data_IF_518526016141
#
_entry.id   IF_518526016141
#
_cell.length_a   1.000
_cell.length_b   1.000
_cell.length_c   1.000
_cell.angle_alpha   90.00
_cell.angle_beta   90.00
_cell.angle_gamma   90.00
#
_symmetry.space_group_name_H-M   'P 1'
#
loop_
_entity.id
_entity.type
_entity.pdbx_description
1 polymer ?
#
# COMPACT_ATOMS: atom_id res chain seq x y z
N UNK A 1 -4.38 22.91 -37.98
CA UNK A 1 -4.76 22.61 -36.47
C UNK A 1 -4.01 23.28 -35.51
N UNK A 2 -5.21 24.11 -34.70
CA UNK A 2 -4.58 25.35 -33.31
C UNK A 2 -3.71 24.22 -32.76
N UNK A 3 -2.40 25.56 -32.08
CA UNK A 3 -2.30 25.27 -30.81
C UNK A 3 -3.41 25.28 -28.99
N UNK A 4 -4.54 25.78 -29.96
CA UNK A 4 -5.77 26.25 -28.94
C UNK A 4 -6.46 24.93 -28.67
N UNK A 5 -6.43 24.34 -30.02
CA UNK A 5 -7.00 22.72 -30.57
C UNK A 5 -6.78 21.79 -29.68
N UNK A 6 -5.24 21.76 -29.53
CA UNK A 6 -4.74 20.62 -29.06
C UNK A 6 -4.42 21.23 -27.74
N UNK A 7 -4.22 22.40 -26.79
CA UNK A 7 -4.94 22.36 -25.68
C UNK A 7 -6.35 21.79 -25.17
N UNK A 8 -7.32 22.47 -25.95
CA UNK A 8 -8.83 21.91 -25.47
C UNK A 8 -8.47 20.30 -25.85
N UNK A 9 -7.84 19.82 -26.67
CA UNK A 9 -8.31 18.14 -27.10
C UNK A 9 -7.20 17.90 -25.58
N UNK A 10 -5.94 18.50 -25.41
CA UNK A 10 -5.66 17.89 -24.16
C UNK A 10 -6.41 17.83 -22.53
N UNK A 11 -7.26 18.81 -22.96
CA UNK A 11 -8.24 19.45 -21.63
C UNK A 11 -9.10 17.95 -21.85
N UNK A 12 -9.91 18.34 -22.44
CA UNK A 12 -11.23 17.09 -22.81
C UNK A 12 -10.86 15.63 -23.06
N UNK A 13 -9.89 15.08 -23.37
CA UNK A 13 -8.75 13.64 -23.77
C UNK A 13 -9.13 13.05 -22.98
N UNK A 14 -9.17 13.30 -21.52
CA UNK A 14 -8.96 12.65 -20.36
C UNK A 14 -10.19 12.56 -19.38
N UNK A 15 -11.22 13.20 -19.88
CA UNK A 15 -12.63 13.70 -18.80
C UNK A 15 -14.22 12.44 -19.22
N UNK A 16 -13.73 12.08 -20.15
CA UNK A 16 -14.96 10.89 -20.80
C UNK A 16 -15.04 9.90 -19.75
N UNK A 17 -15.83 9.11 -19.76
CA UNK A 17 -16.03 7.70 -18.81
C UNK A 17 -15.08 7.15 -19.57
N UNK A 18 -14.44 5.72 -18.97
CA UNK A 18 -14.05 4.72 -19.34
C UNK A 18 -14.73 3.81 -19.88
N UNK A 19 -14.98 3.31 -21.00
CA UNK A 19 -16.08 3.01 -22.14
C UNK A 19 -15.28 1.18 -22.15
N UNK A 20 -14.09 0.97 -22.26
CA UNK A 20 -13.31 -0.67 -22.42
C UNK A 20 -11.86 -0.64 -21.82
N UNK A 21 -11.45 -1.99 -21.92
CA UNK A 21 -10.28 -2.02 -21.15
C UNK A 21 -9.05 -1.70 -21.65
N UNK A 22 -9.24 -1.41 -23.44
CA UNK A 22 -8.11 -0.40 -23.73
C UNK A 22 -8.00 0.79 -23.74
N UNK A 23 -9.66 1.47 -23.58
CA UNK A 23 -9.49 2.93 -23.71
C UNK A 23 -8.61 3.29 -21.77
N UNK A 24 -8.89 2.21 -20.91
CA UNK A 24 -8.18 2.04 -19.18
C UNK A 24 -7.10 1.84 -19.54
N UNK A 25 -6.24 1.22 -20.52
CA UNK A 25 -5.19 0.60 -20.70
C UNK A 25 -4.35 2.20 -21.05
N UNK A 26 -4.97 3.25 -22.18
CA UNK A 26 -4.43 3.83 -22.93
C UNK A 26 -4.66 5.04 -21.62
N UNK A 27 -5.06 5.24 -20.96
CA UNK A 27 -5.16 5.98 -19.88
C UNK A 27 -3.89 6.28 -18.55
N UNK A 28 -3.85 4.59 -18.31
CA UNK A 28 -2.93 4.51 -17.71
C UNK A 28 -1.41 4.59 -18.33
N UNK A 29 -1.61 4.39 -19.29
CA UNK A 29 0.14 5.09 -20.43
C UNK A 29 0.46 6.46 -20.32
N UNK A 30 -0.77 7.02 -20.09
CA UNK A 30 -0.52 8.97 -20.10
C UNK A 30 -0.73 9.09 -18.87
N UNK A 31 -1.16 8.37 -17.71
CA UNK A 31 -0.94 8.60 -16.54
C UNK A 31 0.44 9.31 -15.55
N UNK A 32 0.75 10.40 -14.77
CA UNK A 32 1.66 11.15 -14.46
C UNK A 32 1.68 10.87 -13.18
N UNK A 33 2.82 10.07 -12.10
CA UNK A 33 3.05 10.51 -10.86
C UNK A 33 4.29 11.73 -10.42
N UNK A 34 3.71 12.55 -10.45
CA UNK A 34 4.69 13.74 -9.94
C UNK A 34 5.51 13.11 -8.59
N UNK A 35 6.51 13.37 -8.41
CA UNK A 35 7.72 12.69 -7.39
C UNK A 35 7.66 11.50 -6.92
N UNK A 36 6.91 10.25 -8.00
CA UNK A 36 7.59 9.38 -7.94
C UNK A 36 8.89 8.90 -8.66
N UNK A 37 9.91 7.83 -8.35
CA UNK A 37 10.93 8.03 -9.07
C UNK A 37 10.53 7.36 -10.69
N UNK A 38 11.06 7.81 -11.34
CA UNK A 38 10.60 7.57 -12.73
C UNK A 38 10.76 6.20 -13.32
N UNK A 39 11.90 4.88 -12.67
CA UNK A 39 12.14 4.07 -12.84
C UNK A 39 10.85 2.93 -11.80
N UNK A 40 10.06 3.37 -10.71
CA UNK A 40 9.13 3.20 -10.04
C UNK A 40 7.67 3.25 -10.61
N UNK A 41 7.25 4.42 -11.54
CA UNK A 41 6.22 5.06 -12.04
C UNK A 41 6.37 3.76 -13.31
N UNK A 42 7.23 3.15 -14.02
CA UNK A 42 7.00 3.07 -14.96
C UNK A 42 6.38 1.61 -14.88
N UNK A 43 7.75 0.93 -14.23
CA UNK A 43 7.21 -0.47 -13.97
C UNK A 43 5.85 -0.55 -13.39
N UNK A 44 5.18 0.57 -12.66
CA UNK A 44 3.72 0.07 -11.83
C UNK A 44 2.57 0.35 -13.05
N UNK A 45 3.56 1.10 -13.76
CA UNK A 45 2.68 1.41 -15.00
C UNK A 45 2.16 0.34 -15.78
N UNK A 46 3.29 -0.43 -16.06
CA UNK A 46 3.38 -1.50 -16.75
C UNK A 46 2.58 -2.90 -16.06
N UNK A 47 2.77 -2.94 -14.95
CA UNK A 47 2.23 -4.19 -14.00
C UNK A 47 0.76 -3.77 -14.14
N UNK A 48 0.29 -2.38 -14.00
CA UNK A 48 -1.35 -1.94 -13.69
C UNK A 48 -1.70 -2.07 -15.17
N UNK A 49 -1.32 -2.00 -16.59
CA UNK A 49 -1.45 -2.36 -18.09
C UNK A 49 -1.64 -3.90 -17.97
N UNK A 50 -0.46 -4.95 -17.47
CA UNK A 50 -0.76 -6.20 -17.43
C UNK A 50 -2.52 -7.11 -16.54
N UNK A 51 -2.27 -6.34 -15.75
CA UNK A 51 -3.45 -6.57 -14.79
C UNK A 51 -4.59 -5.87 -15.48
N UNK A 52 -5.09 -5.19 -16.08
CA UNK A 52 -6.22 -4.77 -16.83
C UNK A 52 -6.04 -5.50 -18.14
N UNK A 53 -5.13 -5.93 -18.63
CA UNK A 53 -5.35 -6.82 -20.47
C UNK A 53 -5.48 -8.39 -19.26
N UNK A 54 -5.02 -8.91 -18.74
CA UNK A 54 -5.01 -9.87 -17.96
C UNK A 54 -6.71 -10.43 -17.73
N UNK A 55 -7.19 -9.18 -17.10
CA UNK A 55 -8.64 -9.34 -15.97
C UNK A 55 -9.24 -9.25 -17.57
N UNK A 56 -9.50 -8.08 -18.77
CA UNK A 56 -9.91 -8.16 -19.95
C UNK A 56 -9.80 -9.67 -20.65
N UNK A 57 -8.74 -9.92 -20.86
CA UNK A 57 -8.59 -11.72 -21.33
C UNK A 57 -9.23 -12.43 -21.02
N UNK A 58 -9.53 -12.40 -19.33
CA UNK A 58 -10.60 -13.31 -18.75
C UNK A 58 -12.00 -13.31 -18.71
N UNK A 59 -12.36 -12.08 -18.97
CA UNK A 59 -13.93 -11.55 -19.40
C UNK A 59 -14.30 -10.89 -18.25
N UNK A 60 -13.64 -10.63 -17.46
CA UNK A 60 -13.99 -9.63 -16.22
C UNK A 60 -14.37 -8.22 -16.30
N UNK A 61 -15.41 -7.72 -16.08
CA UNK A 61 -16.07 -6.59 -16.52
C UNK A 61 -15.76 -5.24 -15.83
N UNK A 62 -15.34 -4.46 -16.76
CA UNK A 62 -14.54 -3.62 -16.81
C UNK A 62 -14.72 -2.55 -15.33
N UNK A 63 -16.31 -2.62 -14.95
CA UNK A 63 -16.65 -1.72 -13.85
C UNK A 63 -16.10 -2.30 -12.75
N UNK A 64 -15.76 -3.89 -12.80
CA UNK A 64 -15.00 -5.07 -11.95
C UNK A 64 -13.66 -4.71 -12.20
N UNK A 65 -12.92 -4.65 -13.35
CA UNK A 65 -11.44 -3.67 -13.14
C UNK A 65 -11.66 -2.77 -12.11
N UNK A 66 -12.38 -1.87 -12.61
CA UNK A 66 -12.06 -0.64 -12.24
C UNK A 66 -12.42 -0.59 -10.99
N UNK A 67 -13.20 -0.70 -9.87
CA UNK A 67 -13.86 -1.25 -8.41
C UNK A 67 -11.91 -2.22 -7.86
N UNK A 68 -11.70 -2.79 -8.77
CA UNK A 68 -10.33 -3.29 -8.23
C UNK A 68 -9.09 -2.61 -8.12
N UNK A 69 -9.38 -1.40 -9.21
CA UNK A 69 -8.09 -0.86 -9.05
C UNK A 69 -8.22 0.16 -8.51
N UNK A 70 -9.79 0.88 -8.10
CA UNK A 70 -10.17 1.92 -7.03
C UNK A 70 -9.96 1.69 -5.41
N UNK A 71 -10.11 -0.21 -5.31
CA UNK A 71 -10.48 -0.60 -4.02
C UNK A 71 -9.06 -0.59 -3.12
N UNK A 72 -8.01 -0.82 -4.32
CA UNK A 72 -5.96 -1.52 -4.51
C UNK A 72 -6.45 -3.11 -4.62
N UNK A 73 -7.10 -3.90 -4.45
CA UNK A 73 -7.22 -5.13 -4.88
C UNK A 73 -6.15 -5.19 -6.00
N UNK A 74 -5.93 -4.00 -6.62
CA UNK A 74 -5.36 -4.50 -8.55
C UNK A 74 -3.68 -4.37 -8.08
N UNK A 75 -3.56 -3.54 -6.98
CA UNK A 75 -2.14 -3.14 -6.33
C UNK A 75 -2.04 -4.01 -5.63
N UNK A 76 -2.46 -4.53 -4.80
CA UNK A 76 -1.99 -5.62 -4.04
C UNK A 76 -1.72 -7.25 -4.83
N UNK A 77 -2.61 -7.44 -5.37
CA UNK A 77 -2.62 -8.49 -6.55
C UNK A 77 -0.97 -8.23 -7.59
N UNK A 78 -0.53 -7.18 -7.73
CA UNK A 78 0.74 -6.48 -8.60
C UNK A 78 2.10 -7.22 -7.76
N UNK A 79 2.07 -6.51 -6.50
CA UNK A 79 3.22 -6.38 -5.38
C UNK A 79 3.12 -7.84 -4.95
N UNK A 80 2.27 -8.35 -4.56
CA UNK A 80 2.35 -10.15 -4.23
C UNK A 80 2.66 -10.63 -5.95
N UNK A 81 2.63 -10.55 -6.71
CA UNK A 81 3.46 -11.28 -7.87
C UNK A 81 4.88 -10.66 -7.96
N UNK A 82 5.24 -9.38 -7.63
CA UNK A 82 6.58 -9.07 -7.19
C UNK A 82 7.09 -9.47 -6.68
N UNK A 83 6.63 -9.67 -5.27
CA UNK A 83 7.03 -10.49 -4.22
C UNK A 83 7.37 -11.89 -4.45
N UNK A 84 6.33 -13.11 -5.59
CA UNK A 84 6.61 -14.04 -5.77
C UNK A 84 8.29 -14.30 -6.67
N UNK A 85 7.89 -13.25 -7.48
CA UNK A 85 9.20 -13.04 -8.95
C UNK A 85 10.43 -13.10 -7.89
N UNK A 86 10.37 -11.94 -7.38
CA UNK A 86 11.54 -11.85 -6.31
C UNK A 86 12.22 -12.99 -5.61
N UNK A 87 11.32 -13.54 -5.04
CA UNK A 87 11.52 -15.22 -4.15
C UNK A 87 11.65 -15.73 -5.04
N UNK A 88 11.95 -16.09 -6.45
CA UNK A 88 11.91 -17.16 -7.46
C UNK A 88 13.06 -16.57 -8.00
N UNK A 89 13.07 -15.79 -8.02
CA UNK A 89 14.93 -15.14 -8.53
C UNK A 89 15.72 -15.22 -7.10
N UNK A 90 15.66 -15.44 -6.09
CA UNK A 90 16.70 -15.60 -4.95
C UNK A 90 16.89 -14.02 -4.36
N UNK A 91 16.29 -13.34 -4.99
CA UNK A 91 15.90 -11.90 -3.96
C UNK A 91 15.30 -11.39 -2.98
N UNK A 92 14.91 -12.89 -2.28
CA UNK A 92 13.93 -12.22 -0.96
C UNK A 92 14.28 -11.78 -0.11
N UNK A 93 13.46 -10.44 0.04
CA UNK A 93 14.49 -9.54 1.11
C UNK A 93 14.12 -10.11 2.54
N UNK A 94 13.30 -10.89 2.94
CA UNK A 94 13.28 -11.98 4.00
C UNK A 94 14.37 -12.87 4.36
N UNK A 95 15.65 -13.45 3.43
CA UNK A 95 16.19 -14.43 3.11
C UNK A 95 17.62 -13.29 4.07
N UNK A 96 17.59 -13.68 4.79
CA UNK A 96 19.51 -12.61 5.45
C UNK A 96 18.59 -11.89 6.80
N UNK A 97 17.12 -11.74 6.31
CA UNK A 97 16.76 -11.11 7.74
C UNK A 97 16.60 -11.02 9.03
N UNK A 98 16.69 -10.46 10.02
CA UNK A 98 16.71 -11.16 11.81
C UNK A 98 15.17 -11.09 12.03
N UNK A 99 14.70 -11.25 11.44
CA UNK A 99 13.23 -11.69 11.60
C UNK A 99 12.54 -13.00 12.19
N UNK A 100 12.37 -13.02 13.46
CA UNK A 100 12.37 -14.13 14.19
C UNK A 100 10.79 -14.26 14.86
N UNK A 101 9.96 -15.29 15.11
CA UNK A 101 8.73 -15.35 15.70
C UNK A 101 8.96 -14.55 17.12
N UNK A 102 7.86 -13.68 17.30
CA UNK A 102 8.17 -12.87 18.69
C UNK A 102 8.83 -11.55 18.17
N UNK A 103 9.62 -11.37 17.12
CA UNK A 103 9.82 -9.75 16.90
C UNK A 103 9.15 -9.28 16.21
N UNK A 104 8.74 -8.16 17.44
CA UNK A 104 7.79 -7.04 16.87
C UNK A 104 7.90 -5.85 16.70
N UNK A 105 9.12 -5.24 16.61
CA UNK A 105 9.79 -4.21 16.48
C UNK A 105 9.23 -3.55 15.27
N UNK A 106 9.01 -4.18 14.35
CA UNK A 106 7.98 -3.64 13.18
C UNK A 106 6.73 -2.93 13.40
N UNK A 107 5.77 -3.73 14.28
CA UNK A 107 4.61 -3.34 14.74
C UNK A 107 4.42 -2.20 15.44
N UNK A 108 6.16 -1.63 16.36
CA UNK A 108 5.84 -0.50 16.71
C UNK A 108 5.74 0.76 15.60
N UNK A 109 4.40 1.08 15.83
CA UNK A 109 4.19 2.01 14.07
C UNK A 109 4.57 2.94 14.79
N UNK A 110 5.10 3.97 13.94
CA UNK A 110 5.88 5.08 14.08
C UNK A 110 4.62 6.41 13.14
N UNK A 111 4.76 7.50 13.90
CA UNK A 111 3.69 8.27 13.27
C UNK A 111 2.16 8.04 13.55
N UNK A 112 0.80 8.93 13.02
CA UNK A 112 0.08 8.64 13.73
C UNK A 112 -0.62 7.52 12.84
N UNK A 113 -0.29 8.18 11.63
CA UNK A 113 -1.32 6.48 10.53
C UNK A 113 -0.55 4.95 10.68
N UNK A 114 0.16 4.94 11.50
CA UNK A 114 1.56 3.80 11.19
C UNK A 114 1.43 2.77 10.01
N UNK A 115 1.34 3.33 8.99
CA UNK A 115 1.05 2.75 7.58
C UNK A 115 -0.36 2.90 6.91
N UNK A 116 0.44 3.45 5.59
CA UNK A 116 -1.06 3.76 4.23
C UNK A 116 -1.18 2.54 3.85
N UNK A 117 -2.86 2.09 4.02
CA UNK A 117 -3.06 1.00 3.10
C UNK A 117 -4.24 1.63 2.19
N UNK A 118 -4.49 0.61 1.42
CA UNK A 118 -5.91 0.56 0.99
C UNK A 118 -7.52 0.09 0.97
N UNK A 119 -8.18 0.79 0.59
CA UNK A 119 -9.73 -0.21 1.18
C UNK A 119 -9.71 -1.67 1.19
N UNK A 120 -8.78 -2.49 0.02
CA UNK A 120 -9.10 -3.52 0.07
C UNK A 120 -8.30 -4.40 1.49
N UNK A 121 -7.12 -3.66 1.83
CA UNK A 121 -6.40 -4.10 3.06
C UNK A 121 -7.24 -3.87 4.57
N UNK A 122 -7.74 -2.22 4.37
CA UNK A 122 -8.17 -2.12 5.45
C UNK A 122 -9.53 -2.54 5.80
N UNK A 123 -10.76 -3.46 5.09
CA UNK A 123 -11.68 -4.31 5.42
C UNK A 123 -10.96 -5.31 5.34
N UNK A 124 -9.71 -6.20 4.78
CA UNK A 124 -9.41 -7.45 5.14
C UNK A 124 -8.42 -7.48 6.69
N UNK A 125 -8.01 -6.64 7.21
CA UNK A 125 -7.76 -6.28 8.11
C UNK A 125 -8.85 -5.73 9.61
N UNK A 126 -9.65 -5.16 9.36
CA UNK A 126 -10.80 -4.54 10.34
C UNK A 126 -11.34 -6.35 10.43
N UNK A 127 -11.42 -6.97 9.27
CA UNK A 127 -12.32 -8.30 9.57
C UNK A 127 -11.56 -9.38 10.21
N UNK A 128 -10.25 -9.54 10.29
CA UNK A 128 -9.43 -10.56 10.55
C UNK A 128 -9.59 -10.15 12.14
N UNK A 129 -9.67 -9.02 12.78
CA UNK A 129 -9.48 -8.57 13.88
C UNK A 129 -10.97 -8.08 15.02
N UNK A 130 -11.98 -8.12 13.99
CA UNK A 130 -13.37 -7.74 14.87
C UNK A 130 -13.60 -8.99 15.66
N UNK A 131 -13.33 -10.35 15.84
CA UNK A 131 -13.53 -11.21 16.96
C UNK A 131 -12.79 -11.39 17.90
N UNK A 132 -11.45 -10.17 18.15
CA UNK A 132 -10.74 -10.11 19.10
C UNK A 132 -11.03 -8.30 19.84
N UNK A 133 -12.49 -8.55 19.47
CA UNK A 133 -13.27 -7.18 20.17
C UNK A 133 -12.81 -7.13 21.66
N UNK A 134 -12.22 -5.89 22.42
CA UNK A 134 -11.97 -6.34 24.34
C UNK A 134 -10.83 -7.13 25.07
N UNK A 135 -10.19 -8.33 23.72
CA UNK A 135 -8.84 -8.34 24.30
C UNK A 135 -8.02 -7.93 24.90
N UNK A 136 -7.44 -7.60 25.50
CA UNK A 136 -5.73 -7.10 25.28
C UNK A 136 -5.09 -7.09 23.91
N UNK A 137 -4.67 -5.64 24.17
CA UNK A 137 -3.84 -5.97 22.73
C UNK A 137 -1.94 -5.26 22.62
N UNK A 138 -2.08 -4.77 21.53
CA UNK A 138 -0.12 -5.18 21.28
C UNK A 138 0.28 -3.56 22.31
N UNK A 139 -0.60 -2.56 22.87
CA UNK A 139 -0.57 -1.14 23.72
C UNK A 139 -0.24 -1.88 24.90
N UNK A 140 -0.84 -2.62 25.54
CA UNK A 140 -0.36 -3.09 26.77
C UNK A 140 0.94 -3.65 26.75
N UNK A 141 1.53 -4.35 25.58
CA UNK A 141 3.13 -4.28 25.62
C UNK A 141 3.83 -3.18 25.32
N UNK A 142 3.33 -2.20 24.50
CA UNK A 142 4.05 -0.78 24.30
C UNK A 142 3.00 -0.13 23.91
N UNK A 143 3.27 1.36 24.21
CA UNK A 143 1.89 2.31 23.52
C UNK A 143 2.07 2.26 22.52
N UNK A 144 2.89 3.12 21.14
CA UNK A 144 3.02 2.57 20.01
C UNK A 144 2.61 1.14 19.07
N UNK A 145 2.39 -0.08 20.16
CA UNK A 145 2.49 -1.30 19.36
C UNK A 145 1.21 -0.72 18.41
N UNK A 146 0.87 -1.85 17.32
CA UNK A 146 0.11 -2.07 16.26
C UNK A 146 -1.04 -2.79 17.21
N UNK A 147 -2.33 -2.74 17.52
CA UNK A 147 -3.67 -2.94 17.62
C UNK A 147 -3.49 -4.55 17.60
N UNK A 148 -3.38 -4.96 16.65
CA UNK A 148 -2.88 -6.18 15.78
C UNK A 148 -2.29 -7.33 16.94
N UNK A 149 -1.23 -6.84 17.73
CA UNK A 149 -0.30 -7.73 18.19
C UNK A 149 -0.92 -8.03 19.18
N UNK A 150 -0.62 -8.88 19.76
CA UNK A 150 -0.93 -10.26 21.23
C UNK A 150 -0.18 -9.13 21.87
N UNK A 151 -0.15 -8.68 23.04
CA UNK A 151 1.12 -8.49 24.03
C UNK A 151 1.71 -9.58 24.61
N UNK A 152 1.42 -10.68 25.14
CA UNK A 152 2.01 -11.43 25.37
C UNK A 152 3.01 -12.38 24.59
N UNK A 153 2.47 -12.91 23.32
CA UNK A 153 3.71 -13.87 22.92
C UNK A 153 4.30 -12.96 21.76
N UNK A 154 3.95 -11.56 21.66
CA UNK A 154 4.26 -10.24 20.60
C UNK A 154 4.26 -11.39 19.11
N UNK A 155 3.31 -12.12 18.84
CA UNK A 155 2.54 -12.55 17.18
C UNK A 155 1.57 -11.65 17.11
N UNK A 156 1.14 -11.52 15.47
CA UNK A 156 0.11 -10.81 14.71
C UNK A 156 -0.89 -11.64 14.93
N UNK A 157 -2.23 -11.21 15.48
CA UNK A 157 -3.05 -12.17 15.61
C UNK A 157 -3.86 -12.50 14.12
N UNK A 158 -3.41 -11.08 13.25
CA UNK A 158 -4.18 -10.94 11.76
C UNK A 158 -3.05 -11.37 11.30
N UNK A 159 -2.55 -12.23 10.93
CA UNK A 159 -0.93 -12.86 10.20
C UNK A 159 -1.48 -12.58 8.94
N UNK A 160 -2.57 -13.44 8.15
CA UNK A 160 -2.90 -13.31 7.02
C UNK A 160 -3.44 -12.37 6.14
N UNK A 161 -3.93 -11.34 7.25
CA UNK A 161 -4.69 -10.26 6.85
C UNK A 161 -3.78 -9.08 7.03
N UNK A 162 -2.41 -9.44 7.17
CA UNK A 162 -1.06 -8.23 7.16
C UNK A 162 -1.31 -7.40 6.06
N UNK A 163 -1.26 -6.31 5.81
CA UNK A 163 -1.49 -5.49 5.01
C UNK A 163 0.24 -5.34 4.37
N UNK A 164 0.10 -5.56 2.92
CA UNK A 164 1.56 -5.15 1.94
C UNK A 164 2.63 -4.73 2.81
N UNK A 165 2.69 -3.21 3.45
CA UNK A 165 3.26 -2.42 4.21
C UNK A 165 4.36 -3.35 5.25
N UNK A 166 3.59 -4.02 6.41
CA UNK A 166 3.86 -5.12 6.98
C UNK A 166 4.84 -6.26 6.30
N UNK A 167 4.51 -6.54 5.08
CA UNK A 167 5.12 -7.52 4.32
C UNK A 167 6.15 -6.93 3.68
N UNK A 168 6.33 -5.93 3.80
CA UNK A 168 7.97 -5.52 2.68
C UNK A 168 8.18 -4.76 3.69
N UNK A 169 8.58 -4.73 5.51
CA UNK A 169 9.71 -4.12 6.27
C UNK A 169 10.35 -5.28 6.64
N UNK A 170 11.51 -4.76 6.47
CA UNK A 170 12.82 -6.49 6.92
C UNK A 170 13.98 -5.45 6.71
N UNK A 171 14.60 -5.88 8.00
CA UNK A 171 15.75 -5.57 8.71
C UNK A 171 16.81 -7.27 8.71
N UNK A 172 18.13 -6.98 8.61
CA UNK A 172 19.38 -7.68 8.63
C UNK A 172 19.52 -7.65 10.21
N UNK A 173 19.30 -6.41 11.17
CA UNK A 173 19.96 -5.98 11.74
C UNK A 173 18.74 -6.07 13.10
N UNK A 174 18.36 -6.85 14.16
CA UNK A 174 17.17 -6.54 15.12
C UNK A 174 17.65 -5.87 16.41
N UNK A 175 18.94 -5.44 16.33
CA UNK A 175 19.54 -4.60 17.42
C UNK A 175 19.06 -3.10 17.04
N UNK A 176 19.61 -3.14 16.01
CA UNK A 176 18.55 -1.46 15.07
C UNK A 176 17.01 -1.35 14.88
N UNK A 177 16.40 -2.37 14.84
CA UNK A 177 15.31 -2.70 14.89
C UNK A 177 14.81 -2.36 16.17
N UNK A 178 15.33 -2.54 17.22
CA UNK A 178 14.80 -2.49 18.93
C UNK A 178 15.14 -0.74 19.12
N UNK A 179 16.70 -0.22 18.62
CA UNK A 179 16.45 1.24 19.02
C UNK A 179 15.84 1.98 18.44
N UNK A 180 15.44 1.91 16.73
CA UNK A 180 14.83 2.68 16.26
C UNK A 180 12.64 2.28 16.71
N UNK A 181 12.19 1.27 17.04
CA UNK A 181 11.77 0.82 18.18
C UNK A 181 11.38 1.94 19.11
N UNK A 182 12.59 2.23 20.45
CA UNK A 182 13.00 2.66 21.01
C UNK A 182 13.01 4.51 20.89
N UNK A 183 12.76 4.62 19.40
CA UNK A 183 13.43 6.18 19.02
C UNK A 183 14.35 6.78 18.98
N UNK A 184 15.20 5.80 19.21
CA UNK A 184 16.51 6.01 18.36
C UNK A 184 16.85 5.67 17.15
N UNK A 185 17.59 6.67 16.39
CA UNK A 185 17.48 6.65 14.39
C UNK A 185 19.13 5.49 14.66
N UNK A 186 18.47 4.33 13.96
CA UNK A 186 19.59 3.35 13.61
C UNK A 186 19.19 2.56 12.10
N UNK A 187 20.48 2.48 11.65
CA UNK A 187 20.30 1.92 10.29
C UNK A 187 20.04 0.67 10.11
N UNK A 188 18.91 0.41 9.45
CA UNK A 188 18.77 -1.41 9.43
C UNK A 188 17.40 -1.62 8.56
N UNK A 189 16.49 -1.04 9.08
CA UNK A 189 14.94 -1.26 8.72
C UNK A 189 14.96 -0.57 6.93
N UNK A 190 14.46 -1.55 5.96
CA UNK A 190 13.96 -1.14 4.32
C UNK A 190 13.16 -1.41 4.80
N UNK A 191 12.14 -0.92 3.60
CA UNK A 191 11.14 -1.51 2.67
C UNK A 191 11.28 -1.77 1.50
N UNK A 192 10.81 -2.81 1.64
CA UNK A 192 11.07 -3.60 -0.19
C UNK A 192 10.65 -3.55 -1.35
N UNK A 193 10.76 -3.16 -2.27
CA UNK A 193 10.84 -2.85 -3.71
C UNK A 193 9.02 -3.12 -3.65
N UNK A 194 8.14 -4.45 -3.51
CA UNK A 194 6.91 -3.95 -3.61
C UNK A 194 5.86 -3.15 -3.15
N UNK A 195 6.03 -3.04 -1.90
CA UNK A 195 4.97 -1.70 -1.59
C UNK A 195 5.43 -0.50 -2.24
N UNK A 196 6.61 0.11 -3.12
CA UNK A 196 6.86 1.46 -3.68
C UNK A 196 5.99 1.10 -4.82
N UNK A 197 5.97 -0.08 -5.50
CA UNK A 197 5.62 -0.39 -6.42
C UNK A 197 4.14 -0.27 -6.34
N UNK A 198 3.24 -0.77 -5.03
CA UNK A 198 2.01 -0.89 -4.91
C UNK A 198 1.43 0.26 -4.53
N UNK A 199 1.87 1.21 -3.84
CA UNK A 199 1.74 2.68 -3.86
C UNK A 199 1.81 3.54 -5.10
N UNK A 200 2.30 3.56 -6.37
CA UNK A 200 2.85 3.78 -7.11
C UNK A 200 1.56 3.25 -8.18
N UNK A 201 1.16 1.77 -8.16
CA UNK A 201 0.35 1.38 -8.80
C UNK A 201 -1.15 1.97 -8.60
N UNK A 202 -1.87 2.17 -7.22
CA UNK A 202 -2.70 2.58 -6.36
C UNK A 202 -2.82 4.45 -6.84
N UNK A 203 -1.42 4.91 -7.11
CA UNK A 203 -1.88 6.19 -7.21
C UNK A 203 -2.03 6.44 -8.97
N UNK A 204 -1.71 5.41 -9.40
CA UNK A 204 -1.90 5.27 -10.94
C UNK A 204 -3.37 5.37 -11.64
N UNK A 205 -4.06 4.05 -10.70
CA UNK A 205 -5.55 3.99 -10.28
C UNK A 205 -5.98 5.27 -10.52
N UNK A 206 -5.68 5.98 -9.22
CA UNK A 206 -6.50 7.11 -8.88
C UNK A 206 -6.71 8.46 -10.38
N UNK A 207 -4.99 8.61 -11.11
CA UNK A 207 -5.02 9.00 -11.98
C UNK A 207 -5.80 8.71 -13.10
N UNK A 208 -5.80 7.50 -13.30
CA UNK A 208 -6.23 7.03 -14.73
C UNK A 208 -8.02 7.06 -14.67
N UNK A 209 -8.70 6.65 -13.51
CA UNK A 209 -10.10 6.56 -13.44
C UNK A 209 -10.81 8.00 -12.85
N UNK A 210 -9.55 8.35 -12.92
CA UNK A 210 -10.10 10.35 -12.76
C UNK A 210 -11.08 10.66 -11.68
N UNK A 211 -11.23 12.03 -11.32
CA UNK A 211 -11.53 12.54 -9.60
C UNK A 211 -13.41 11.71 -9.50
N UNK A 212 -13.63 10.97 -10.50
CA UNK A 212 -15.06 10.94 -9.84
C UNK A 212 -14.82 9.57 -9.44
N UNK A 213 -13.98 8.56 -9.17
CA UNK A 213 -13.74 7.56 -8.86
C UNK A 213 -12.91 7.53 -7.50
N UNK A 214 -13.74 7.09 -6.48
CA UNK A 214 -12.96 6.95 -4.81
C UNK A 214 -12.04 6.01 -4.63
N UNK A 215 -10.95 6.43 -5.04
CA UNK A 215 -9.33 6.05 -5.20
C UNK A 215 -9.05 6.43 -3.44
N UNK A 216 -9.14 5.77 -2.44
CA UNK A 216 -9.13 6.04 -1.51
C UNK A 216 -8.15 5.55 -0.12
N UNK A 217 -7.66 5.68 1.02
CA UNK A 217 -6.14 5.13 1.80
C UNK A 217 -6.72 5.76 3.08
N UNK A 218 -6.68 4.66 4.11
CA UNK A 218 -6.24 4.33 5.21
C UNK A 218 -5.35 4.43 6.12
N UNK A 219 -5.34 4.71 7.32
CA UNK A 219 -4.37 4.54 8.65
C UNK A 219 -4.89 3.49 9.15
N UNK A 220 -3.23 2.26 9.11
CA UNK A 220 -3.21 1.44 9.48
C UNK A 220 -3.69 0.94 11.45
N UNK A 221 -3.00 2.16 11.40
CA UNK A 221 -3.16 1.96 13.05
C UNK A 221 -4.71 2.16 13.63
N UNK A 222 -5.16 2.97 13.09
CA UNK A 222 -6.64 3.45 13.38
C UNK A 222 -7.67 2.22 12.68
N UNK A 223 -7.90 1.82 11.65
CA UNK A 223 -8.29 0.35 11.59
C UNK A 223 -8.08 -0.58 12.41
N UNK A 224 -7.10 -0.58 12.65
CA UNK A 224 -6.88 -2.25 14.15
C UNK A 224 -7.58 -1.94 15.51
N UNK A 225 -7.01 -0.68 15.67
CA UNK A 225 -7.67 0.26 16.97
C UNK A 225 -9.50 -0.20 16.83
N UNK A 226 -9.63 0.78 15.81
CA UNK A 226 -11.34 0.63 15.76
C UNK A 226 -12.04 -1.12 16.16
N UNK A 227 -11.14 -1.72 15.25
CA UNK A 227 -11.63 -3.30 15.29
C UNK A 227 -12.00 -3.82 16.58
N UNK A 228 -10.19 -3.81 17.26
CA UNK A 228 -10.27 -4.77 17.93
C UNK A 228 -11.06 -3.90 19.60
N UNK A 229 -11.41 -2.36 19.63
CA UNK A 229 -11.91 -1.49 20.09
C UNK A 229 -13.94 -1.88 19.91
N UNK A 230 -14.04 -3.17 19.05
CA UNK A 230 -15.25 -3.26 18.80
C UNK A 230 -16.28 -2.53 18.06
N UNK A 231 -15.74 -1.70 17.22
CA UNK A 231 -16.52 -0.48 16.20
C UNK A 231 -16.75 -1.21 14.79
N UNK A 232 -17.82 -1.31 14.21
CA UNK A 232 -18.60 -1.85 12.84
C UNK A 232 -17.20 -1.33 11.89
N UNK A 233 -17.51 -2.34 11.09
CA UNK A 233 -16.26 -1.59 9.75
C UNK A 233 -16.89 -0.45 9.05
N UNK A 234 -18.33 -0.12 8.90
CA UNK A 234 -18.51 1.34 8.00
C UNK A 234 -18.05 2.62 8.95
N UNK A 235 -18.10 2.33 10.26
CA UNK A 235 -17.55 3.43 11.63
C UNK A 235 -15.71 3.99 11.17
N UNK A 236 -15.52 2.19 11.75
CA UNK A 236 -13.90 2.24 11.39
C UNK A 236 -13.42 3.01 10.22
N UNK A 237 -13.92 2.38 8.74
CA UNK A 237 -13.47 2.58 7.66
C UNK A 237 -13.43 4.56 7.66
N UNK A 238 -14.74 4.84 7.90
CA UNK A 238 -14.76 5.94 7.89
C UNK A 238 -13.83 7.27 8.92
N UNK A 239 -13.35 6.81 9.88
CA UNK A 239 -12.71 7.15 11.15
C UNK A 239 -10.79 7.62 10.08
N UNK A 240 -10.95 5.83 10.19
CA UNK A 240 -9.41 5.56 9.50
C UNK A 240 -8.91 5.94 8.24
N UNK A 241 -9.98 6.81 7.39
CA UNK A 241 -9.90 7.23 6.05
C UNK A 241 -8.88 8.93 6.09
N UNK A 242 -7.72 8.55 5.00
CA UNK A 242 -7.13 9.62 4.83
C UNK A 242 -7.45 10.97 3.94
N UNK A 243 -7.41 12.17 4.66
CA UNK A 243 -7.43 13.04 3.30
C UNK A 243 -7.19 12.75 2.25
N UNK A 244 -7.29 13.76 0.79
CA UNK A 244 -6.92 13.77 -0.42
C UNK A 244 -5.54 13.46 -0.80
N UNK A 245 -4.50 14.19 -0.09
CA UNK A 245 -3.11 14.60 -0.12
C UNK A 245 -2.49 13.15 -0.04
N UNK A 246 -3.20 12.87 1.17
CA UNK A 246 -2.41 11.29 2.02
C UNK A 246 -1.30 10.57 1.03
N UNK A 247 -2.08 10.19 0.10
CA UNK A 247 -1.53 9.21 -0.83
C UNK A 247 -0.10 9.42 -1.93
N UNK A 248 -0.89 11.08 -1.87
CA UNK A 248 0.70 11.68 -3.09
C UNK A 248 2.08 12.04 -2.05
N UNK A 249 1.28 12.53 -0.98
CA UNK A 249 2.51 12.41 0.10
C UNK A 249 3.19 11.35 0.66
N UNK A 250 2.66 10.13 0.97
CA UNK A 250 3.17 9.16 0.98
C UNK A 250 3.85 8.49 -0.32
N UNK A 251 3.74 8.53 -1.53
CA UNK A 251 4.20 8.15 -2.52
C UNK A 251 5.80 8.85 -2.29
N UNK A 252 5.53 10.11 -2.30
CA UNK A 252 6.37 11.03 -2.37
C UNK A 252 8.04 10.80 -1.17
N UNK A 253 7.37 10.72 -0.07
CA UNK A 253 8.06 10.16 1.43
C UNK A 253 8.94 9.15 0.48
N UNK A 254 8.42 8.13 0.44
CA UNK A 254 8.30 6.28 0.12
C UNK A 254 9.59 6.81 -1.00
N UNK A 255 9.70 7.20 -1.94
CA UNK A 255 10.12 7.28 -3.50
C UNK A 255 11.42 8.34 -3.05
N UNK A 256 11.26 9.51 -2.37
CA UNK A 256 12.81 10.39 -2.05
C UNK A 256 13.34 9.07 -0.87
N UNK A 257 13.05 8.29 -0.03
CA UNK A 257 13.57 7.26 0.66
C UNK A 257 14.34 6.29 -0.26
N UNK A 258 13.64 5.57 -1.36
CA UNK A 258 14.10 4.70 -2.02
C UNK A 258 15.40 5.20 -3.02
N UNK A 259 15.25 6.57 -3.21
CA UNK A 259 16.27 7.05 -4.03
C UNK A 259 17.50 7.81 -3.37
N UNK A 260 17.20 7.95 -2.26
CA UNK A 260 18.68 8.45 -1.50
C UNK A 260 19.24 6.73 -1.14
N UNK A 261 18.45 5.67 -0.81
CA UNK A 261 18.99 4.56 -0.70
C UNK A 261 19.86 3.78 -1.51
N UNK A 262 19.65 4.43 -3.16
CA UNK A 262 20.34 3.84 -4.24
C UNK A 262 21.18 4.69 -4.47
N UNK A 263 21.78 5.89 -4.42
CA UNK A 263 23.06 6.88 -4.11
C UNK A 263 23.94 6.34 -3.23
N UNK A 264 23.65 5.25 -2.33
CA UNK A 264 24.91 5.41 -1.35
C UNK A 264 25.06 3.59 -1.88
N UNK A 265 24.96 3.25 -3.14
CA UNK A 265 25.64 1.71 -3.86
C UNK A 265 26.79 2.44 -4.56
#
# INVERSE_FOLDING_TARGET
MSRADRRRRAATGGRGPVTDADALARRIRAAKLPGTPPELAERAKKALEAFVESAAAQGVPLAEIARHMADGRAAATIAHVEREQATAQGQDPAKGAACAAGCAFCCILSGEDGGTITAHEAERLHAALAPRAGEPDGRDWHPNACPALDPATRMCRAYEARPLICRSYHSADAAACEANAAGEPAPGARLAGAHLTYLAAHGLARAALGPRARVETFALREVARAAVEGQDAETALAAARHGPPALDAERRRTGRAWTAARGRG
#
